data_IF_208561387820
#
_entry.id   IF_208561387820
#
_cell.length_a   1.000
_cell.length_b   1.000
_cell.length_c   1.000
_cell.angle_alpha   90.00
_cell.angle_beta   90.00
_cell.angle_gamma   90.00
#
_symmetry.space_group_name_H-M   'P 1'
#
loop_
_entity.id
_entity.type
_entity.pdbx_description
1 polymer ?
#
# COMPACT_ATOMS: atom_id res chain seq x y z
N UNK A 1 -17.58 -8.77 -0.23
CA UNK A 1 -16.92 -9.13 -1.13
C UNK A 1 -16.77 -9.85 -2.58
N UNK A 2 -16.24 -10.09 -3.52
CA UNK A 2 -17.05 -10.79 -4.43
C UNK A 2 -16.19 -12.12 -4.24
N UNK A 3 -16.84 -13.22 -4.74
CA UNK A 3 -16.73 -14.78 -4.43
C UNK A 3 -14.63 -15.42 -5.07
N UNK A 4 -14.07 -14.31 -6.51
CA UNK A 4 -13.16 -14.09 -6.50
C UNK A 4 -11.77 -13.53 -5.49
N UNK A 5 -12.05 -12.03 -4.83
CA UNK A 5 -11.76 -12.08 -4.19
C UNK A 5 -11.23 -12.49 -3.29
N UNK A 6 -12.81 -13.60 -2.40
CA UNK A 6 -12.56 -14.36 -1.22
C UNK A 6 -11.22 -15.47 -1.55
N UNK A 7 -11.68 -16.05 -2.67
CA UNK A 7 -10.62 -16.90 -3.00
C UNK A 7 -9.30 -17.16 -3.24
N UNK A 8 -9.01 -16.27 -3.60
CA UNK A 8 -7.43 -15.00 -3.80
C UNK A 8 -7.20 -15.32 -2.48
N UNK A 9 -7.52 -14.52 -1.69
CA UNK A 9 -7.12 -14.45 0.16
C UNK A 9 -6.98 -15.69 0.64
N UNK A 10 -7.98 -16.47 0.25
CA UNK A 10 -7.40 -17.95 0.71
C UNK A 10 -6.31 -18.69 0.59
N UNK A 11 -6.08 -18.79 -0.93
CA UNK A 11 -5.05 -18.90 -1.60
C UNK A 11 -3.70 -18.39 -0.96
N UNK A 12 -3.45 -17.00 -0.59
CA UNK A 12 -2.76 -16.29 0.03
C UNK A 12 -2.24 -17.01 1.18
N UNK A 13 -3.77 -16.79 1.90
CA UNK A 13 -3.46 -18.02 3.95
C UNK A 13 -2.82 -19.16 3.66
N UNK A 14 -2.93 -19.92 2.37
CA UNK A 14 -2.63 -21.23 2.32
C UNK A 14 -1.25 -21.32 2.00
N UNK A 15 -0.48 -20.29 1.46
CA UNK A 15 0.83 -20.48 0.61
C UNK A 15 1.86 -20.07 1.79
N UNK A 16 2.86 -21.53 1.64
CA UNK A 16 3.91 -21.25 2.47
C UNK A 16 5.13 -19.81 2.12
N UNK A 17 5.24 -19.49 3.29
CA UNK A 17 6.26 -18.33 3.54
C UNK A 17 7.33 -18.13 2.07
N UNK A 18 7.79 -19.08 1.94
CA UNK A 18 9.12 -19.10 1.01
C UNK A 18 8.37 -18.78 -0.58
N UNK A 19 6.89 -19.54 -0.70
CA UNK A 19 6.32 -19.28 -2.29
C UNK A 19 5.54 -17.54 -2.07
N UNK A 20 5.47 -17.07 -1.57
CA UNK A 20 4.79 -16.06 -1.00
C UNK A 20 5.35 -14.71 -1.95
N UNK A 21 6.57 -14.85 -1.81
CA UNK A 21 7.37 -13.34 -3.04
C UNK A 21 6.94 -13.67 -4.65
N UNK A 22 7.10 -15.31 -4.65
CA UNK A 22 6.90 -15.48 -6.31
C UNK A 22 5.33 -15.31 -6.76
N UNK A 23 4.38 -15.51 -5.77
CA UNK A 23 3.09 -15.13 -5.79
C UNK A 23 2.39 -13.86 -6.20
N UNK A 24 3.45 -13.30 -5.29
CA UNK A 24 3.18 -11.34 -4.91
C UNK A 24 3.90 -10.87 -6.30
N UNK A 25 5.32 -11.22 -6.89
CA UNK A 25 5.86 -11.34 -8.29
C UNK A 25 4.80 -11.38 -9.78
N UNK A 26 4.27 -12.89 -9.29
CA UNK A 26 3.20 -13.02 -10.60
C UNK A 26 1.73 -11.83 -10.86
N UNK A 27 1.25 -11.37 -9.22
CA UNK A 27 0.35 -10.78 -9.46
C UNK A 27 0.64 -9.21 -9.63
N UNK A 28 1.72 -8.86 -9.26
CA UNK A 28 2.36 -7.59 -9.77
C UNK A 28 2.62 -7.08 -11.15
N UNK A 29 3.07 -8.16 -12.06
CA UNK A 29 3.07 -8.37 -13.21
C UNK A 29 1.63 -8.08 -14.05
N UNK A 30 1.12 -8.72 -13.41
CA UNK A 30 -0.78 -8.54 -13.76
C UNK A 30 -1.32 -7.27 -13.89
N UNK A 31 -1.00 -6.92 -12.60
CA UNK A 31 -1.74 -5.36 -11.97
C UNK A 31 -0.56 -4.44 -12.76
N UNK A 32 -1.44 -4.36 -13.99
CA UNK A 32 -0.77 -2.82 -14.80
C UNK A 32 -0.64 -1.60 -13.39
N UNK A 33 -0.09 -1.28 -13.22
CA UNK A 33 -0.24 0.19 -12.54
C UNK A 33 -0.93 1.28 -12.85
N UNK A 34 -2.49 1.38 -12.19
CA UNK A 34 -3.39 2.09 -12.47
C UNK A 34 -2.98 2.93 -12.98
N UNK A 35 -2.71 4.08 -13.78
CA UNK A 35 -2.20 5.18 -13.86
C UNK A 35 -0.73 5.40 -13.67
N UNK A 36 0.06 6.38 -14.68
CA UNK A 36 1.33 6.93 -14.95
C UNK A 36 1.24 7.61 -13.32
N UNK A 37 0.52 7.66 -12.20
CA UNK A 37 1.35 7.58 -11.40
C UNK A 37 2.09 6.81 -10.19
N UNK A 38 2.90 7.32 -10.50
CA UNK A 38 3.85 6.60 -9.34
C UNK A 38 3.65 6.90 -7.92
N UNK A 39 3.37 6.03 -7.42
CA UNK A 39 3.44 5.76 -5.83
C UNK A 39 5.13 5.90 -5.18
N UNK A 40 5.26 6.98 -4.86
CA UNK A 40 4.62 7.59 -3.85
C UNK A 40 4.67 9.00 -4.69
N UNK A 41 3.60 9.72 -4.50
CA UNK A 41 3.22 10.86 -5.68
C UNK A 41 4.33 12.11 -5.51
N UNK A 42 4.39 13.25 -6.28
CA UNK A 42 5.48 13.72 -6.12
C UNK A 42 5.36 14.94 -5.04
N UNK A 43 4.48 15.01 -4.15
CA UNK A 43 4.61 15.42 -2.97
C UNK A 43 4.49 14.78 -1.90
N UNK A 44 4.95 13.56 -1.76
CA UNK A 44 5.00 12.77 -0.91
C UNK A 44 6.23 13.07 -0.47
N UNK A 45 6.88 13.44 0.81
CA UNK A 45 8.08 13.90 1.53
C UNK A 45 8.44 15.37 0.86
N UNK A 46 7.29 16.15 0.29
CA UNK A 46 8.09 17.95 -0.14
C UNK A 46 8.24 18.43 0.80
N UNK A 47 7.46 18.03 2.43
CA UNK A 47 7.79 18.81 3.37
C UNK A 47 8.99 18.40 4.50
N UNK A 48 9.69 19.21 4.86
CA UNK A 48 11.36 19.13 5.45
C UNK A 48 10.80 18.88 6.83
N UNK A 49 11.06 17.10 7.19
CA UNK A 49 10.94 16.07 8.22
C UNK A 49 12.25 15.29 8.50
N UNK A 50 12.22 14.70 10.14
CA UNK A 50 13.16 13.70 9.41
C UNK A 50 12.50 11.98 9.60
N UNK A 51 11.60 11.95 8.94
CA UNK A 51 10.58 10.71 8.92
C UNK A 51 10.51 9.95 9.83
N UNK A 52 10.46 10.41 10.91
CA UNK A 52 10.03 9.75 12.54
C UNK A 52 8.84 10.57 12.99
N UNK A 53 8.74 11.77 13.29
CA UNK A 53 7.95 12.75 14.05
C UNK A 53 6.65 12.79 12.93
N UNK A 54 6.57 12.73 11.71
CA UNK A 54 5.17 12.81 11.21
C UNK A 54 4.99 11.43 11.10
N UNK A 55 5.03 10.58 11.29
CA UNK A 55 4.68 9.22 11.16
C UNK A 55 4.06 8.84 13.13
N UNK A 56 4.42 9.39 13.59
CA UNK A 56 4.31 9.31 15.07
C UNK A 56 3.13 10.21 15.68
N UNK A 57 3.17 11.30 14.65
CA UNK A 57 2.10 12.23 14.79
C UNK A 57 1.07 12.53 13.73
N UNK A 58 0.98 11.01 13.33
CA UNK A 58 0.09 11.28 11.89
C UNK A 58 -1.43 11.16 12.05
N UNK A 59 -1.90 10.21 13.47
CA UNK A 59 -2.96 10.19 14.20
C UNK A 59 -3.51 11.64 14.47
N UNK A 60 -2.58 12.84 15.07
CA UNK A 60 -2.74 14.07 15.73
C UNK A 60 -2.81 15.33 14.14
N UNK A 61 -2.36 14.75 13.34
CA UNK A 61 -2.25 15.50 12.06
C UNK A 61 -3.57 15.51 11.10
N UNK A 62 -3.81 14.31 11.19
CA UNK A 62 -5.28 13.54 10.77
C UNK A 62 -6.12 14.41 11.02
N UNK A 63 -6.51 14.29 12.59
CA UNK A 63 -7.57 14.78 13.35
C UNK A 63 -7.82 16.28 13.25
N UNK A 64 -7.04 17.30 12.96
CA UNK A 64 -7.07 18.86 12.24
C UNK A 64 -7.61 18.31 10.91
N UNK A 65 -7.54 17.86 10.41
CA UNK A 65 -8.61 17.50 9.10
C UNK A 65 -7.35 18.06 7.86
N UNK A 66 -7.54 17.85 6.67
CA UNK A 66 -7.24 18.30 5.45
C UNK A 66 -7.56 19.83 5.47
N UNK A 67 -6.63 20.79 5.73
CA UNK A 67 -7.30 22.17 5.90
C UNK A 67 -8.40 23.11 4.97
N UNK A 68 -9.52 23.99 5.20
CA UNK A 68 -10.56 24.06 4.51
C UNK A 68 -9.92 24.58 3.04
#
# INVERSE_FOLDING_TARGET
MSPERDELMRLVQQSPDDQVPGVLHELRRHLRPAGEQSWPPAFFASAPGDGVSIAEQADELLREGFGR
#
